data_IF_361217349437
#
_entry.id   IF_361217349437
#
_cell.length_a   1.000
_cell.length_b   1.000
_cell.length_c   1.000
_cell.angle_alpha   90.00
_cell.angle_beta   90.00
_cell.angle_gamma   90.00
#
_symmetry.space_group_name_H-M   'P 1'
#
loop_
_entity.id
_entity.type
_entity.pdbx_description
1 polymer ?
#
# COMPACT_ATOMS: atom_id res chain seq x y z
N UNK A 1 -41.54 -23.68 -36.20
CA UNK A 1 -40.69 -23.71 -35.35
C UNK A 1 -41.04 -23.75 -33.99
N UNK A 2 -41.07 -24.52 -33.37
CA UNK A 2 -41.70 -23.95 -31.77
C UNK A 2 -40.38 -23.38 -31.31
N UNK A 3 -40.51 -22.64 -30.72
CA UNK A 3 -39.45 -21.83 -29.19
C UNK A 3 -39.66 -22.74 -28.19
N UNK A 4 -38.67 -23.45 -28.24
CA UNK A 4 -38.58 -24.63 -26.43
C UNK A 4 -38.30 -23.56 -25.54
N UNK A 5 -39.39 -23.15 -24.13
CA UNK A 5 -38.81 -22.49 -23.84
C UNK A 5 -37.15 -22.77 -22.91
N UNK A 6 -36.52 -21.82 -22.76
CA UNK A 6 -35.48 -21.59 -22.17
C UNK A 6 -35.55 -22.10 -20.52
N UNK A 7 -35.31 -23.28 -20.21
CA UNK A 7 -35.03 -23.99 -18.79
C UNK A 7 -35.08 -22.54 -17.80
N UNK A 8 -35.85 -22.26 -16.70
CA UNK A 8 -34.59 -21.03 -15.56
C UNK A 8 -33.39 -22.24 -15.15
N UNK A 9 -32.54 -21.33 -15.61
CA UNK A 9 -31.02 -21.54 -14.78
C UNK A 9 -30.88 -21.95 -13.63
N UNK A 10 -30.72 -23.02 -12.75
CA UNK A 10 -30.50 -23.23 -11.26
C UNK A 10 -30.22 -22.45 -10.72
N UNK A 11 -30.63 -22.27 -9.79
CA UNK A 11 -30.06 -20.80 -8.77
C UNK A 11 -28.45 -21.59 -8.52
N UNK A 12 -27.32 -20.93 -8.30
CA UNK A 12 -26.08 -21.29 -8.21
C UNK A 12 -25.70 -21.86 -7.09
N UNK A 13 -25.04 -22.85 -6.87
CA UNK A 13 -24.33 -23.38 -5.74
C UNK A 13 -23.07 -22.46 -5.57
N UNK A 14 -22.78 -22.54 -3.91
CA UNK A 14 -21.50 -21.96 -3.74
C UNK A 14 -20.23 -22.37 -4.34
N UNK A 15 -20.06 -23.44 -4.81
CA UNK A 15 -19.01 -24.00 -5.47
C UNK A 15 -18.78 -23.38 -7.14
N UNK A 16 -20.33 -23.42 -7.87
CA UNK A 16 -19.87 -22.50 -9.45
C UNK A 16 -20.24 -21.11 -8.79
N UNK A 17 -20.52 -19.84 -7.62
CA UNK A 17 -19.71 -19.02 -7.49
C UNK A 17 -18.86 -19.03 -7.22
N UNK A 18 -17.87 -19.62 -6.28
CA UNK A 18 -16.71 -19.46 -6.17
C UNK A 18 -15.23 -19.70 -7.41
N UNK A 19 -16.23 -20.66 -8.48
CA UNK A 19 -15.64 -21.29 -9.95
C UNK A 19 -15.52 -20.03 -10.59
N UNK A 20 -16.73 -19.00 -10.94
CA UNK A 20 -16.84 -17.92 -11.14
C UNK A 20 -16.15 -16.50 -11.12
N UNK A 21 -15.72 -16.56 -9.82
CA UNK A 21 -14.79 -15.81 -8.80
C UNK A 21 -13.28 -16.25 -9.05
N UNK A 22 -13.21 -17.40 -9.62
CA UNK A 22 -11.92 -18.08 -10.14
C UNK A 22 -11.48 -17.50 -11.57
N UNK A 23 -12.77 -18.22 -12.72
CA UNK A 23 -12.46 -17.54 -13.74
C UNK A 23 -12.14 -16.32 -14.42
N UNK A 24 -12.81 -15.20 -13.49
CA UNK A 24 -13.11 -13.87 -13.17
C UNK A 24 -11.75 -12.84 -12.68
N UNK A 25 -10.71 -12.76 -13.48
CA UNK A 25 -9.77 -11.45 -12.63
C UNK A 25 -10.14 -10.67 -11.98
N UNK A 26 -10.12 -10.84 -10.64
CA UNK A 26 -10.28 -9.31 -9.90
C UNK A 26 -11.71 -8.93 -9.07
N UNK A 27 -12.07 -8.05 -8.80
CA UNK A 27 -13.45 -7.91 -7.82
C UNK A 27 -14.90 -8.25 -8.49
N UNK A 28 -15.18 -9.39 -8.51
CA UNK A 28 -16.48 -9.53 -8.57
C UNK A 28 -17.66 -8.99 -7.86
N UNK A 29 -18.42 -8.52 -8.17
CA UNK A 29 -19.16 -7.53 -7.39
C UNK A 29 -21.08 -8.70 -8.24
N UNK A 30 -21.86 -8.06 -7.30
CA UNK A 30 -23.38 -9.09 -7.10
C UNK A 30 -24.35 -9.05 -8.31
N UNK A 31 -23.73 -8.00 -8.82
CA UNK A 31 -24.55 -7.78 -10.37
C UNK A 31 -23.99 -8.59 -11.30
N UNK A 32 -22.69 -8.64 -11.55
CA UNK A 32 -21.97 -9.39 -12.72
C UNK A 32 -22.24 -11.06 -12.29
N UNK A 33 -22.49 -11.37 -11.00
CA UNK A 33 -22.91 -12.63 -10.59
C UNK A 33 -24.15 -13.05 -10.96
N UNK A 34 -24.78 -12.19 -10.79
CA UNK A 34 -26.46 -12.50 -11.23
C UNK A 34 -26.88 -12.19 -12.39
N UNK A 35 -26.06 -11.35 -13.54
CA UNK A 35 -25.84 -11.77 -14.76
C UNK A 35 -25.35 -13.27 -15.48
N UNK A 36 -24.36 -13.58 -15.05
CA UNK A 36 -23.52 -14.77 -15.23
C UNK A 36 -24.37 -15.91 -15.18
N UNK A 37 -25.21 -16.16 -13.87
CA UNK A 37 -26.81 -17.20 -13.98
C UNK A 37 -27.50 -16.74 -13.89
N UNK A 38 -28.00 -15.87 -14.78
CA UNK A 38 -29.40 -15.09 -15.51
C UNK A 38 -30.25 -14.96 -13.92
N UNK A 39 -30.27 -14.60 -12.78
CA UNK A 39 -30.59 -14.74 -11.58
C UNK A 39 -31.55 -12.76 -11.84
N UNK A 40 -32.90 -13.35 -11.93
CA UNK A 40 -33.77 -12.49 -11.64
C UNK A 40 -33.66 -11.62 -10.21
N UNK A 41 -34.33 -10.31 -10.55
CA UNK A 41 -34.65 -9.88 -9.08
C UNK A 41 -35.13 -10.49 -7.97
N UNK A 42 -36.23 -11.47 -7.69
CA UNK A 42 -36.37 -11.85 -6.80
C UNK A 42 -35.28 -12.69 -6.06
N UNK A 43 -34.51 -13.65 -7.17
CA UNK A 43 -32.98 -14.47 -6.33
C UNK A 43 -32.17 -13.26 -5.69
N UNK A 44 -31.87 -12.28 -6.20
CA UNK A 44 -30.90 -11.15 -5.69
C UNK A 44 -30.81 -11.18 -3.94
N UNK A 45 -31.85 -11.50 -3.64
CA UNK A 45 -31.63 -11.00 -2.37
C UNK A 45 -30.72 -12.85 -1.63
N UNK A 46 -31.30 -13.86 -1.95
CA UNK A 46 -30.85 -15.00 -1.88
C UNK A 46 -29.61 -15.17 -2.19
N UNK A 47 -29.12 -14.45 -3.39
CA UNK A 47 -27.55 -14.26 -3.61
C UNK A 47 -26.73 -13.46 -2.87
N UNK A 48 -26.90 -12.70 -2.33
CA UNK A 48 -26.54 -11.68 -1.33
C UNK A 48 -26.41 -12.63 0.14
N UNK A 49 -27.12 -13.20 0.28
CA UNK A 49 -27.22 -14.53 1.66
C UNK A 49 -25.62 -15.23 1.76
N UNK A 50 -25.96 -16.10 0.33
CA UNK A 50 -24.90 -16.79 -0.31
C UNK A 50 -23.74 -16.30 -0.18
N UNK A 51 -23.45 -15.03 -0.80
CA UNK A 51 -22.03 -14.64 -0.74
C UNK A 51 -21.80 -13.96 0.52
N UNK A 52 -22.41 -13.56 1.67
CA UNK A 52 -22.60 -13.59 3.12
C UNK A 52 -21.74 -14.76 3.71
N UNK A 53 -22.39 -15.67 3.58
CA UNK A 53 -21.97 -17.39 4.20
C UNK A 53 -20.52 -17.46 3.46
N UNK A 54 -20.37 -17.00 2.25
CA UNK A 54 -18.95 -17.66 1.95
C UNK A 54 -18.09 -16.78 2.36
N UNK A 55 -17.85 -15.24 3.03
CA UNK A 55 -17.09 -14.39 3.37
C UNK A 55 -17.35 -14.62 4.99
N UNK A 56 -18.07 -15.13 5.77
CA UNK A 56 -17.89 -15.56 6.68
C UNK A 56 -17.46 -16.64 7.30
N UNK A 57 -17.34 -17.63 6.37
CA UNK A 57 -16.67 -18.85 5.83
C UNK A 57 -15.29 -18.67 5.43
N UNK A 58 -14.74 -17.78 5.21
CA UNK A 58 -13.14 -17.06 4.50
C UNK A 58 -13.23 -17.83 3.38
N UNK A 59 -13.81 -18.02 2.56
CA UNK A 59 -14.37 -18.64 1.39
C UNK A 59 -13.76 -17.31 0.14
N UNK A 60 -14.44 -16.14 0.58
CA UNK A 60 -14.28 -15.11 0.22
C UNK A 60 -13.70 -13.86 0.71
N UNK A 61 -13.12 -12.74 0.19
CA UNK A 61 -13.11 -11.58 0.94
C UNK A 61 -13.77 -10.59 0.59
N UNK A 62 -14.01 -9.95 1.31
CA UNK A 62 -15.14 -8.38 1.02
C UNK A 62 -14.02 -7.53 1.01
N UNK A 63 -14.17 -6.74 -1.29
CA UNK A 63 -14.02 -6.11 -1.65
C UNK A 63 -14.34 -4.38 -1.82
N UNK A 64 -13.94 -3.72 -2.28
CA UNK A 64 -14.40 -2.55 -2.06
C UNK A 64 -16.51 -2.82 -2.51
N UNK A 65 -17.05 -1.79 -2.20
CA UNK A 65 -18.60 -1.21 -2.88
C UNK A 65 -19.53 -3.15 -2.92
N UNK A 66 -19.01 -3.15 -2.14
CA UNK A 66 -19.84 -5.27 -1.97
C UNK A 66 -19.26 -6.18 -3.23
N UNK A 67 -18.33 -5.52 -3.36
CA UNK A 67 -17.79 -6.81 -4.15
C UNK A 67 -16.75 -8.12 -3.34
N UNK A 68 -16.73 -9.33 -4.06
CA UNK A 68 -16.29 -9.88 -2.94
C UNK A 68 -14.75 -10.24 -4.44
N UNK A 69 -13.73 -10.92 -3.56
CA UNK A 69 -12.56 -11.28 -3.97
C UNK A 69 -12.20 -12.60 -3.63
N UNK A 70 -11.47 -13.40 -3.92
CA UNK A 70 -10.30 -14.97 -3.54
C UNK A 70 -9.64 -14.00 -2.19
N UNK A 71 -9.83 -15.26 -1.16
CA UNK A 71 -9.02 -14.92 -0.19
C UNK A 71 -7.36 -14.80 -0.75
N UNK A 72 -6.53 -13.14 -0.11
CA UNK A 72 -5.31 -12.91 -1.18
C UNK A 72 -4.98 -12.38 -1.99
N UNK A 73 -6.16 -12.22 -2.88
CA UNK A 73 -5.74 -11.48 -4.24
C UNK A 73 -6.15 -9.86 -3.13
N UNK A 74 -5.04 -9.13 -4.17
CA UNK A 74 -4.45 -7.59 -4.84
C UNK A 74 -5.56 -6.79 -4.52
N UNK A 75 -5.84 -5.87 -3.68
CA UNK A 75 -7.07 -4.65 -4.39
C UNK A 75 -6.61 -4.15 -5.37
N UNK A 76 -7.75 -3.95 -6.19
CA UNK A 76 -7.60 -3.27 -7.58
C UNK A 76 -7.23 -1.93 -7.66
N UNK A 77 -6.87 -1.13 -6.61
CA UNK A 77 -5.95 -0.05 -6.27
C UNK A 77 -4.64 -0.02 -5.03
N UNK A 78 -3.69 0.02 -5.33
CA UNK A 78 -2.59 -0.60 -4.30
C UNK A 78 -1.85 0.70 -4.55
N UNK A 79 -0.58 0.80 -3.55
CA UNK A 79 0.24 1.55 -3.87
C UNK A 79 1.50 0.21 -3.83
N UNK A 80 2.21 0.62 -4.82
CA UNK A 80 3.79 -0.61 -5.33
C UNK A 80 4.75 0.48 -4.78
N UNK A 81 5.85 -0.09 -4.86
CA UNK A 81 7.26 0.10 -4.85
C UNK A 81 8.30 -0.38 -5.80
N UNK A 82 8.67 0.09 -6.56
CA UNK A 82 9.90 0.10 -7.71
C UNK A 82 11.08 -0.37 -7.54
N UNK A 83 10.90 -1.93 -7.62
CA UNK A 83 12.00 -2.54 -7.30
C UNK A 83 13.61 -2.75 -7.99
N UNK A 84 12.94 -2.67 -9.28
CA UNK A 84 14.03 -3.04 -10.44
C UNK A 84 13.72 -2.88 -11.82
N UNK A 85 14.59 -3.16 -12.90
CA UNK A 85 13.77 -3.76 -14.20
C UNK A 85 13.49 -4.87 -14.25
N UNK A 86 13.34 -5.45 -15.19
CA UNK A 86 13.38 -7.15 -15.78
C UNK A 86 14.20 -6.63 -17.15
N UNK A 87 14.70 -7.87 -17.65
CA UNK A 87 15.95 -8.11 -19.11
C UNK A 87 15.01 -7.63 -19.98
N UNK A 88 13.55 -7.02 -19.91
CA UNK A 88 13.20 -6.46 -21.29
C UNK A 88 13.22 -4.93 -21.42
N UNK A 89 13.80 -4.59 -19.88
CA UNK A 89 13.44 -3.03 -19.49
C UNK A 89 12.10 -2.70 -18.86
N UNK A 90 11.69 -3.37 -18.66
CA UNK A 90 9.76 -3.15 -17.90
C UNK A 90 10.15 -2.92 -16.51
N UNK A 91 9.33 -2.28 -15.78
CA UNK A 91 9.64 -1.81 -14.44
C UNK A 91 8.87 -3.11 -13.46
N UNK A 92 9.86 -3.40 -12.20
CA UNK A 92 9.07 -4.62 -11.80
C UNK A 92 9.17 -3.87 -10.11
N UNK A 93 8.04 -3.93 -9.20
CA UNK A 93 7.38 -3.48 -8.54
C UNK A 93 6.58 -4.79 -7.45
N UNK A 94 6.49 -4.29 -6.08
CA UNK A 94 5.86 -5.14 -5.03
C UNK A 94 5.10 -4.13 -4.66
N UNK A 95 3.92 -4.81 -4.17
CA UNK A 95 3.02 -3.85 -3.00
C UNK A 95 3.97 -3.26 -1.88
N UNK A 96 3.32 -2.34 -0.98
CA UNK A 96 4.01 -2.00 0.07
C UNK A 96 3.42 -2.59 1.26
N UNK A 97 2.46 -2.68 0.92
CA UNK A 97 1.18 -3.44 2.10
C UNK A 97 1.10 -5.01 1.36
N UNK A 98 1.41 -6.04 2.46
CA UNK A 98 1.13 -7.45 1.95
C UNK A 98 1.24 -8.25 3.13
N UNK A 99 -0.08 -8.11 3.96
CA UNK A 99 -0.76 -9.37 4.96
C UNK A 99 -0.73 -10.73 4.99
N UNK A 100 -0.83 -10.70 3.29
CA UNK A 100 -0.58 -12.24 3.54
C UNK A 100 0.35 -13.24 2.91
N UNK A 101 0.64 -13.62 4.39
CA UNK A 101 2.28 -14.24 4.49
C UNK A 101 2.87 -15.38 3.38
N UNK A 102 4.44 -14.85 3.16
CA UNK A 102 4.68 -15.52 1.81
C UNK A 102 5.11 -14.81 1.21
N UNK A 103 5.91 -14.60 -0.04
CA UNK A 103 6.56 -13.99 -1.09
C UNK A 103 5.83 -12.99 -1.77
N UNK A 104 5.35 -11.89 -1.74
CA UNK A 104 4.67 -10.87 -2.46
C UNK A 104 4.35 -11.30 -4.05
N UNK A 105 3.08 -11.03 -4.95
CA UNK A 105 3.40 -11.58 -6.14
C UNK A 105 4.13 -10.44 -7.20
N UNK A 106 4.71 -10.55 -8.27
CA UNK A 106 5.28 -9.58 -8.57
C UNK A 106 4.39 -8.87 -9.99
N UNK A 107 4.52 -7.84 -9.91
CA UNK A 107 3.98 -6.61 -10.16
C UNK A 107 5.08 -5.78 -11.69
N UNK A 108 4.39 -6.30 -12.64
CA UNK A 108 4.92 -4.99 -14.27
C UNK A 108 4.36 -4.34 -13.95
N UNK A 109 5.29 -3.02 -13.77
CA UNK A 109 4.29 -1.76 -13.95
C UNK A 109 4.47 -0.78 -15.87
N UNK A 110 3.55 -0.93 -16.00
CA UNK A 110 3.27 -0.15 -17.31
C UNK A 110 4.05 0.92 -17.40
N UNK A 111 4.56 1.82 -18.42
CA UNK A 111 4.93 2.93 -18.87
C UNK A 111 3.98 3.91 -18.73
N UNK A 112 4.42 4.88 -17.78
CA UNK A 112 3.14 5.96 -17.80
C UNK A 112 3.10 7.00 -19.24
N UNK A 113 1.68 6.69 -19.31
CA UNK A 113 1.12 6.85 -20.81
C UNK A 113 1.28 8.70 -20.88
N UNK A 114 1.30 9.12 -19.91
CA UNK A 114 1.42 10.84 -19.35
C UNK A 114 2.47 11.30 -19.68
N UNK A 115 3.45 11.83 -20.72
CA UNK A 115 4.66 12.37 -20.45
C UNK A 115 4.97 13.75 -19.83
N UNK A 116 4.26 13.79 -18.62
CA UNK A 116 3.32 15.70 -17.85
C UNK A 116 4.61 15.26 -16.29
N UNK A 117 5.50 14.12 -16.34
CA UNK A 117 6.19 14.33 -15.13
C UNK A 117 7.73 13.50 -15.09
N UNK A 118 8.39 13.77 -14.62
CA UNK A 118 9.95 12.70 -14.41
C UNK A 118 9.25 11.35 -14.19
N UNK A 119 10.59 10.50 -15.42
CA UNK A 119 10.18 9.05 -15.24
C UNK A 119 10.09 8.50 -14.27
N UNK A 120 9.29 7.45 -13.90
CA UNK A 120 9.25 6.91 -12.68
C UNK A 120 10.63 5.61 -12.46
N UNK A 121 11.53 5.61 -11.50
CA UNK A 121 12.14 5.42 -11.50
C UNK A 121 12.94 4.00 -10.35
N UNK A 122 13.44 3.31 -10.17
CA UNK A 122 13.68 2.63 -8.94
C UNK A 122 13.73 2.91 -7.86
N UNK A 123 12.86 2.87 -7.15
CA UNK A 123 13.09 3.35 -5.31
C UNK A 123 11.82 4.17 -5.23
N UNK A 124 11.06 4.48 -6.63
CA UNK A 124 9.79 5.28 -6.51
C UNK A 124 8.45 4.15 -5.74
N UNK A 125 8.05 4.90 -5.30
CA UNK A 125 6.29 4.52 -4.71
C UNK A 125 5.06 5.23 -5.53
N UNK A 126 4.11 4.30 -5.86
CA UNK A 126 3.49 4.54 -7.24
C UNK A 126 2.07 4.42 -6.88
N UNK A 127 1.13 5.04 -7.01
CA UNK A 127 -0.14 4.58 -6.70
C UNK A 127 -0.60 4.18 -7.86
N UNK A 128 -1.33 2.62 -8.60
CA UNK A 128 -1.69 1.85 -9.34
C UNK A 128 -2.58 1.39 -9.08
N UNK A 129 -3.42 1.64 -10.39
CA UNK A 129 -4.31 0.65 -10.80
C UNK A 129 -3.71 -1.03 -11.46
N UNK A 130 -4.03 -1.99 -10.41
CA UNK A 130 -3.47 -3.47 -10.41
C UNK A 130 -4.86 -4.71 -11.34
N UNK A 131 -3.96 -5.19 -12.49
CA UNK A 131 -5.00 -5.94 -13.13
C UNK A 131 -4.09 -7.18 -13.24
N UNK A 132 -4.59 -8.63 -12.63
CA UNK A 132 -4.22 -9.75 -12.82
C UNK A 132 -4.51 -10.43 -13.49
N UNK A 133 -2.75 -10.97 -14.21
CA UNK A 133 -2.67 -11.79 -15.16
C UNK A 133 -2.52 -13.34 -14.69
N UNK A 134 -2.24 -13.48 -13.79
CA UNK A 134 -2.23 -14.95 -13.04
C UNK A 134 -1.90 -15.16 -11.39
N UNK A 135 -2.02 -15.50 -10.90
CA UNK A 135 -1.72 -16.35 -9.54
C UNK A 135 -0.38 -15.53 -8.98
N UNK A 136 0.46 -14.90 -9.43
CA UNK A 136 1.79 -14.90 -9.16
C UNK A 136 2.29 -13.43 -9.50
N UNK A 137 1.32 -12.61 -10.82
CA UNK A 137 1.69 -11.65 -11.78
C UNK A 137 0.89 -10.74 -11.97
N UNK A 138 0.79 -9.34 -11.45
CA UNK A 138 -0.27 -8.41 -12.21
C UNK A 138 0.83 -7.52 -12.93
N UNK A 139 -0.31 -6.79 -13.98
CA UNK A 139 0.01 -5.59 -14.65
C UNK A 139 -0.39 -4.29 -13.48
N UNK A 140 0.44 -3.51 -13.65
CA UNK A 140 -0.35 -2.54 -12.87
C UNK A 140 0.15 -0.81 -13.67
N UNK A 141 -0.98 -0.46 -13.61
CA UNK A 141 -1.12 0.87 -14.29
C UNK A 141 -0.91 2.20 -13.83
N UNK A 142 0.16 2.86 -13.71
CA UNK A 142 0.09 3.75 -13.13
C UNK A 142 -0.51 5.11 -13.06
N UNK A 143 -1.36 5.77 -11.72
CA UNK A 143 -2.65 6.74 -11.84
C UNK A 143 -1.42 7.96 -11.11
N UNK A 144 -0.54 7.78 -10.38
CA UNK A 144 -0.04 9.12 -10.07
C UNK A 144 1.65 8.56 -9.42
N UNK A 145 2.65 9.16 -9.05
CA UNK A 145 3.46 8.89 -8.29
C UNK A 145 3.60 9.32 -6.94
N UNK A 146 3.84 8.76 -5.85
CA UNK A 146 3.60 9.59 -4.49
C UNK A 146 5.21 9.77 -4.10
N UNK A 147 5.24 11.19 -3.46
CA UNK A 147 6.42 11.19 -2.91
C UNK A 147 7.07 10.01 -1.98
N UNK A 148 8.43 10.26 -1.63
CA UNK A 148 8.81 8.91 -0.84
C UNK A 148 7.94 9.29 0.66
N UNK A 149 7.57 8.62 1.57
CA UNK A 149 7.92 8.88 2.66
C UNK A 149 9.11 9.94 2.94
N UNK A 150 8.67 11.04 3.78
CA UNK A 150 10.09 11.16 4.57
C UNK A 150 10.40 10.52 5.33
N UNK A 151 11.51 10.35 5.50
CA UNK A 151 12.79 9.51 5.99
C UNK A 151 12.35 10.43 7.71
N UNK A 152 11.67 9.66 8.61
CA UNK A 152 12.04 9.97 10.29
C UNK A 152 13.32 9.42 10.37
N UNK A 153 14.00 10.52 11.79
CA UNK A 153 15.51 10.17 11.91
C UNK A 153 15.00 10.33 13.47
N UNK A 154 15.77 9.21 14.30
CA UNK A 154 15.63 9.51 16.12
C UNK A 154 17.03 10.00 16.13
N UNK A 155 16.96 10.67 17.53
CA UNK A 155 18.17 11.17 17.35
C UNK A 155 18.53 12.18 18.49
N UNK A 156 19.65 12.50 19.18
CA UNK A 156 19.71 13.15 20.28
C UNK A 156 19.78 15.00 20.12
N UNK A 157 19.44 16.07 20.65
CA UNK A 157 19.33 17.03 20.12
C UNK A 157 20.47 17.87 20.97
N UNK A 158 21.30 18.72 20.39
CA UNK A 158 22.21 19.26 20.72
C UNK A 158 22.50 20.45 20.18
N UNK A 159 22.02 21.98 20.96
CA UNK A 159 22.01 23.43 20.78
C UNK A 159 23.18 23.81 20.55
N UNK A 160 22.90 24.19 19.03
CA UNK A 160 23.90 25.27 18.13
C UNK A 160 23.56 26.41 18.27
N UNK A 161 24.97 27.47 17.85
CA UNK A 161 25.18 28.96 17.70
C UNK A 161 23.87 29.39 17.21
N UNK A 162 23.46 30.38 17.33
CA UNK A 162 22.60 31.61 16.95
C UNK A 162 21.20 30.60 17.23
N UNK A 163 20.99 30.02 18.40
CA UNK A 163 19.69 29.18 18.37
C UNK A 163 18.90 28.40 16.92
N UNK A 164 19.95 27.64 16.05
CA UNK A 164 20.23 26.70 15.25
C UNK A 164 20.18 25.40 16.56
N UNK A 165 19.71 24.39 15.94
CA UNK A 165 19.79 23.08 16.67
C UNK A 165 20.83 22.03 15.79
N UNK A 166 21.26 20.87 16.32
CA UNK A 166 21.90 20.09 16.06
C UNK A 166 21.23 18.44 16.22
N UNK A 167 20.68 17.82 15.41
CA UNK A 167 20.37 16.23 15.84
C UNK A 167 21.14 15.43 15.24
N UNK A 168 21.92 14.87 16.01
CA UNK A 168 22.57 13.41 16.12
C UNK A 168 21.90 12.44 16.06
N UNK A 169 22.31 11.58 15.07
CA UNK A 169 21.40 10.46 14.79
C UNK A 169 21.86 9.38 16.10
N UNK A 170 20.69 8.36 16.27
CA UNK A 170 21.44 7.57 17.42
C UNK A 170 21.52 5.94 16.77
N UNK A 171 21.53 6.00 15.36
CA UNK A 171 21.14 4.69 14.39
C UNK A 171 22.95 4.27 14.28
N UNK A 172 22.82 3.06 14.84
CA UNK A 172 24.20 2.59 14.23
C UNK A 172 24.85 2.80 12.56
N UNK A 173 23.64 2.54 11.58
CA UNK A 173 23.95 2.88 10.46
C UNK A 173 24.31 4.02 10.45
N UNK A 174 23.76 5.20 11.02
CA UNK A 174 23.94 6.50 10.39
C UNK A 174 24.18 7.52 11.49
N UNK A 175 25.42 7.49 11.38
CA UNK A 175 25.92 8.59 11.97
C UNK A 175 26.11 10.21 11.34
N UNK A 176 25.42 10.59 10.36
CA UNK A 176 25.38 11.96 10.03
C UNK A 176 24.53 12.83 12.13
N UNK A 177 25.00 14.19 11.31
CA UNK A 177 24.23 15.32 11.63
C UNK A 177 23.11 16.05 11.25
N UNK A 178 22.30 16.20 11.89
CA UNK A 178 21.03 16.95 10.99
C UNK A 178 20.91 17.95 11.23
N UNK A 179 20.57 19.31 10.15
CA UNK A 179 20.26 20.66 11.51
C UNK A 179 18.89 20.54 11.75
N UNK A 180 18.84 21.47 12.61
CA UNK A 180 17.13 21.87 12.78
C UNK A 180 17.31 23.10 12.53
N UNK A 181 15.81 23.86 12.63
CA UNK A 181 15.85 25.24 12.28
C UNK A 181 15.90 25.96 13.26
N UNK A 182 16.00 27.17 13.87
CA UNK A 182 15.79 27.67 15.11
C UNK A 182 14.50 27.83 15.42
N UNK A 183 13.15 28.17 14.83
CA UNK A 183 11.99 28.29 14.85
C UNK A 183 11.74 26.46 15.43
N UNK A 184 11.81 25.63 14.96
CA UNK A 184 11.75 24.51 15.72
C UNK A 184 12.85 24.01 16.61
N UNK A 185 13.73 24.51 16.83
CA UNK A 185 14.84 24.04 18.28
C UNK A 185 13.98 25.17 19.19
N UNK A 186 13.14 25.86 19.32
CA UNK A 186 12.87 26.60 20.49
C UNK A 186 12.07 25.73 21.65
N UNK A 187 12.60 25.67 22.77
CA UNK A 187 12.66 24.95 23.68
C UNK A 187 12.48 23.32 23.65
N UNK A 188 13.48 23.13 23.09
CA UNK A 188 13.82 21.76 22.55
C UNK A 188 15.25 21.59 24.27
N UNK A 189 15.53 20.64 24.39
CA UNK A 189 16.40 20.26 25.69
C UNK A 189 17.76 19.44 25.11
N UNK A 190 18.95 20.17 25.34
CA UNK A 190 20.20 19.49 25.50
C UNK A 190 20.10 18.20 25.75
N UNK A 191 20.33 16.96 25.07
CA UNK A 191 20.44 15.67 25.33
C UNK A 191 18.65 14.63 25.27
N UNK A 192 17.69 15.37 24.74
CA UNK A 192 16.93 15.13 24.64
C UNK A 192 16.67 14.15 23.28
N UNK A 193 16.05 12.97 23.51
CA UNK A 193 15.63 12.15 22.27
C UNK A 193 14.80 12.89 21.40
N UNK A 194 14.51 12.79 20.13
CA UNK A 194 13.66 13.15 19.37
C UNK A 194 13.68 12.59 18.00
N UNK A 195 11.93 11.79 17.92
CA UNK A 195 12.18 11.95 16.13
C UNK A 195 11.72 12.76 15.67
N UNK A 196 12.55 12.81 14.62
CA UNK A 196 12.25 13.88 13.50
C UNK A 196 11.97 13.75 12.21
N UNK A 197 11.70 14.17 10.78
CA UNK A 197 11.23 13.94 9.69
C UNK A 197 12.64 14.70 8.94
N UNK A 198 13.17 14.06 7.97
CA UNK A 198 14.12 15.09 7.01
C UNK A 198 12.95 15.75 6.36
N UNK A 199 13.43 17.16 5.99
CA UNK A 199 12.85 17.13 5.17
C UNK A 199 13.66 17.16 3.67
N UNK A 200 12.89 17.73 2.42
CA UNK A 200 13.41 17.33 1.32
C UNK A 200 14.37 18.54 0.95
N UNK A 201 15.13 19.04 0.69
CA UNK A 201 16.63 20.36 0.60
C UNK A 201 17.84 19.74 0.04
N UNK A 202 18.34 20.37 -0.14
CA UNK A 202 20.05 20.85 -1.11
C UNK A 202 20.59 19.42 -0.74
N UNK A 203 21.53 18.98 -0.98
CA UNK A 203 22.19 17.98 -0.77
C UNK A 203 23.87 18.45 -0.52
N UNK A 204 23.86 19.62 -0.37
CA UNK A 204 25.27 20.52 -0.26
C UNK A 204 25.01 21.09 1.77
N UNK A 205 25.78 20.21 2.78
CA UNK A 205 25.62 20.75 3.80
C UNK A 205 24.82 19.63 4.68
N UNK A 206 24.74 20.01 6.04
CA UNK A 206 24.03 19.39 6.43
C UNK A 206 22.46 19.14 6.35
N UNK A 207 21.48 18.29 6.35
CA UNK A 207 20.51 17.92 5.81
C UNK A 207 19.32 18.81 7.35
N UNK A 208 18.66 19.07 7.09
CA UNK A 208 17.42 19.46 7.36
C UNK A 208 16.33 18.94 7.93
N UNK A 209 15.88 19.30 9.65
CA UNK A 209 15.28 17.85 10.05
C UNK A 209 14.34 18.72 10.55
N UNK A 210 12.78 18.43 10.72
CA UNK A 210 11.66 19.10 11.67
C UNK A 210 11.58 18.28 12.66
N UNK A 211 11.55 18.35 13.52
CA UNK A 211 11.22 17.97 15.26
C UNK A 211 9.38 17.37 14.89
N UNK A 212 9.13 16.14 15.11
CA UNK A 212 7.79 15.45 15.07
C UNK A 212 7.18 15.19 16.56
N UNK A 213 7.81 14.71 17.84
CA UNK A 213 7.55 14.01 18.59
C UNK A 213 9.22 14.09 19.64
N UNK A 214 8.75 14.45 20.60
CA UNK A 214 9.40 14.38 21.77
C UNK A 214 9.15 13.16 22.72
N UNK A 215 10.61 12.19 22.70
CA UNK A 215 10.83 11.04 23.54
C UNK A 215 11.15 10.99 24.91
N UNK A 216 11.41 12.54 25.17
CA UNK A 216 12.16 12.81 26.35
C UNK A 216 13.79 12.77 26.64
N UNK A 217 14.28 12.44 27.51
CA UNK A 217 15.97 12.49 28.11
C UNK A 217 16.09 10.55 27.49
N UNK A 218 17.44 10.59 27.20
CA UNK A 218 17.68 9.30 26.72
C UNK A 218 17.88 8.40 28.08
N UNK A 219 18.09 9.33 29.28
CA UNK A 219 18.44 8.06 30.56
C UNK A 219 17.02 7.59 30.76
N UNK A 220 15.94 8.04 30.37
CA UNK A 220 14.61 7.24 30.47
C UNK A 220 14.27 5.71 30.03
N UNK A 221 13.70 4.79 30.37
CA UNK A 221 13.89 3.38 29.89
C UNK A 221 12.30 3.52 29.24
N UNK A 222 11.38 4.76 29.10
CA UNK A 222 10.43 4.48 28.37
C UNK A 222 10.37 5.21 26.64
N UNK A 223 11.58 5.56 26.42
CA UNK A 223 12.08 5.83 25.15
C UNK A 223 11.87 4.56 23.98
N UNK A 224 12.41 3.36 24.49
CA UNK A 224 13.00 1.98 23.71
C UNK A 224 11.37 1.57 23.36
N UNK A 225 10.41 1.26 24.33
CA UNK A 225 9.15 0.42 23.75
C UNK A 225 8.19 1.22 22.66
N UNK A 226 8.64 2.16 22.10
CA UNK A 226 8.23 2.74 20.69
C UNK A 226 8.06 2.16 19.58
N UNK A 227 9.42 1.06 19.16
CA UNK A 227 10.19 1.56 18.29
C UNK A 227 10.10 -0.33 18.08
N UNK A 228 8.99 -1.32 18.03
CA UNK A 228 9.11 -2.37 17.65
C UNK A 228 7.71 -2.70 17.50
N UNK A 229 7.16 -2.45 16.37
CA UNK A 229 6.42 -3.02 15.79
C UNK A 229 6.37 -2.34 13.80
#
# INVERSE_FOLDING_TARGET
>A
MTHRPKQPAPFPTKQQVLDFIRDHPGEVGKREIARAFHIGPAGKADLKALMREMVDEGQLERGRKRRVARPGALPHTVIVEVTGTDTDGELIAKPIAWEQGGKPPRILLAPERRRQGTAIGVGDRVLAKLHRINDHLYEARPIRRLAPEPSRILGVFEPGPGGSGRLISVEKRDKAEYMIGHEDAEGLQRGELILAQLLPGRHYGMRLVKPLERLGDTKQPKAVSLIAI
#
